data_IF_160455057929
#
_entry.id   IF_160455057929
#
_cell.length_a   1.000
_cell.length_b   1.000
_cell.length_c   1.000
_cell.angle_alpha   90.00
_cell.angle_beta   90.00
_cell.angle_gamma   90.00
#
_symmetry.space_group_name_H-M   'P 1'
#
loop_
_entity.id
_entity.type
_entity.pdbx_description
1 polymer ?
#
# COMPACT_ATOMS: atom_id res chain seq x y z
N UNK A 1 -1.88 3.24 -29.49
CA UNK A 1 -3.29 4.66 -28.73
C UNK A 1 -3.28 5.31 -29.01
N UNK A 2 -4.70 6.74 -28.41
CA UNK A 2 -5.00 7.72 -28.90
C UNK A 2 -5.03 8.42 -27.68
N UNK A 3 -3.83 9.73 -27.48
CA UNK A 3 -4.47 10.30 -26.27
C UNK A 3 -5.36 11.67 -26.22
N UNK A 4 -6.26 10.59 -25.25
CA UNK A 4 -7.45 11.95 -25.23
C UNK A 4 -7.97 12.92 -24.07
N UNK A 5 -6.65 13.08 -23.23
CA UNK A 5 -6.26 13.95 -21.91
C UNK A 5 -4.70 14.05 -22.03
N UNK A 6 -4.07 14.51 -21.71
CA UNK A 6 -2.59 14.88 -21.05
C UNK A 6 -2.89 15.31 -19.43
N UNK A 7 -2.54 14.62 -18.88
CA UNK A 7 -2.01 14.58 -16.91
C UNK A 7 -0.96 15.48 -16.89
N UNK A 8 0.28 15.10 -17.25
CA UNK A 8 1.23 15.98 -16.85
C UNK A 8 2.20 14.83 -18.20
N UNK A 9 3.71 15.76 -18.53
CA UNK A 9 4.58 15.30 -19.41
C UNK A 9 5.15 13.42 -19.26
N UNK A 10 4.33 13.08 -18.36
CA UNK A 10 4.73 11.79 -18.05
C UNK A 10 3.53 10.60 -18.16
N UNK A 11 2.41 11.22 -17.82
CA UNK A 11 0.71 10.40 -18.15
C UNK A 11 0.25 11.35 -18.85
N UNK A 12 -0.84 10.43 -19.54
CA UNK A 12 -1.91 10.70 -20.45
C UNK A 12 -3.14 9.58 -20.32
N UNK A 13 -4.22 10.11 -20.10
CA UNK A 13 -5.73 9.11 -20.40
C UNK A 13 -5.59 8.66 -22.60
N UNK A 14 -6.05 7.58 -22.09
CA UNK A 14 -6.32 6.69 -23.81
C UNK A 14 -7.58 6.20 -23.23
N UNK A 15 -8.15 6.03 -24.24
CA UNK A 15 -9.43 4.86 -24.38
C UNK A 15 -8.28 3.09 -24.71
N UNK A 16 -9.02 2.24 -24.14
CA UNK A 16 -8.11 0.78 -25.12
C UNK A 16 -9.38 0.13 -25.71
N UNK A 17 -9.12 -1.24 -26.36
CA UNK A 17 -9.75 -1.39 -27.63
C UNK A 17 -11.40 -1.62 -26.99
N UNK A 18 -11.08 -2.05 -25.65
CA UNK A 18 -12.69 -2.28 -25.30
C UNK A 18 -13.61 -0.78 -24.71
N UNK A 19 -13.05 0.45 -25.60
CA UNK A 19 -13.57 1.46 -25.17
C UNK A 19 -13.18 2.11 -23.67
N UNK A 20 -12.78 1.59 -23.08
CA UNK A 20 -12.73 1.70 -21.24
C UNK A 20 -11.69 2.45 -20.90
N UNK A 21 -11.89 3.54 -20.49
CA UNK A 21 -11.02 4.94 -19.98
C UNK A 21 -9.63 4.14 -19.40
N UNK A 22 -8.26 4.47 -20.01
CA UNK A 22 -6.80 3.67 -19.26
C UNK A 22 -6.12 4.83 -19.36
N UNK A 23 -5.02 4.81 -18.19
CA UNK A 23 -4.02 6.00 -17.65
C UNK A 23 -2.40 4.97 -18.22
N UNK A 24 -2.05 5.81 -19.52
CA UNK A 24 -1.24 5.25 -19.91
C UNK A 24 0.23 6.63 -19.18
N UNK A 25 1.42 5.79 -18.87
CA UNK A 25 2.40 6.41 -17.76
C UNK A 25 3.69 5.68 -18.69
N UNK A 26 4.84 6.96 -18.51
CA UNK A 26 5.78 6.76 -19.23
C UNK A 26 7.09 8.01 -19.41
N UNK A 27 8.37 7.81 -18.98
CA UNK A 27 9.25 9.39 -18.70
C UNK A 27 8.75 9.96 -20.12
N UNK A 28 8.57 11.09 -20.41
CA UNK A 28 8.13 12.00 -21.31
C UNK A 28 6.89 11.63 -22.49
N UNK A 29 6.24 10.55 -22.03
CA UNK A 29 5.12 10.45 -22.99
C UNK A 29 4.48 11.17 -23.40
N UNK A 30 3.95 12.21 -23.14
CA UNK A 30 3.28 13.16 -23.27
C UNK A 30 3.89 14.60 -24.14
N UNK A 31 5.37 14.94 -23.44
CA UNK A 31 6.26 15.75 -23.94
C UNK A 31 5.84 16.33 -25.39
N UNK A 32 5.67 17.31 -25.59
CA UNK A 32 5.21 17.76 -27.24
C UNK A 32 4.34 17.28 -27.59
N UNK A 33 3.09 16.57 -27.40
CA UNK A 33 2.59 15.99 -27.37
C UNK A 33 1.20 17.10 -27.41
N UNK A 34 -0.05 16.67 -27.76
CA UNK A 34 -1.54 17.27 -27.93
C UNK A 34 -2.62 15.68 -27.75
N UNK A 35 -3.89 16.36 -27.14
CA UNK A 35 -5.28 15.68 -27.62
C UNK A 35 -5.14 15.44 -29.13
N UNK A 36 -5.50 14.14 -29.37
CA UNK A 36 -5.49 13.25 -31.00
C UNK A 36 -4.26 12.80 -30.89
N UNK A 37 -2.96 13.33 -30.56
CA UNK A 37 -1.63 12.30 -30.89
C UNK A 37 -1.76 11.15 -30.56
N UNK A 38 -1.01 10.22 -31.15
CA UNK A 38 -0.40 9.32 -31.42
C UNK A 38 0.06 9.18 -30.11
N UNK A 39 0.37 8.06 -29.04
CA UNK A 39 0.89 7.26 -27.91
C UNK A 39 1.98 6.55 -28.67
N UNK A 40 3.24 6.78 -28.53
CA UNK A 40 4.36 5.83 -28.87
C UNK A 40 4.51 4.48 -27.40
N UNK A 41 4.27 3.70 -28.42
CA UNK A 41 4.09 1.94 -27.71
C UNK A 41 5.62 1.98 -27.09
N UNK A 42 6.70 2.49 -27.70
CA UNK A 42 7.77 2.28 -26.82
C UNK A 42 8.53 3.06 -25.42
N UNK A 43 7.60 3.65 -25.20
CA UNK A 43 7.72 4.87 -24.03
C UNK A 43 6.47 4.58 -23.20
N UNK A 44 5.86 3.32 -23.35
CA UNK A 44 4.74 3.09 -22.13
C UNK A 44 5.66 2.37 -21.34
N UNK A 45 5.35 3.05 -19.87
CA UNK A 45 5.77 1.77 -18.97
C UNK A 45 5.16 1.07 -18.47
N UNK A 46 3.63 1.91 -18.41
CA UNK A 46 3.07 1.32 -17.74
C UNK A 46 1.84 1.69 -18.12
N UNK A 47 0.44 0.36 -17.76
CA UNK A 47 -0.99 0.96 -18.75
C UNK A 47 -1.81 0.66 -17.13
N UNK A 48 -2.35 1.39 -16.86
CA UNK A 48 -3.58 1.55 -15.68
C UNK A 48 -5.07 0.90 -16.46
N UNK A 49 -5.55 0.37 -16.24
CA UNK A 49 -6.82 -0.16 -16.22
C UNK A 49 -7.60 -0.51 -15.00
N UNK A 50 -8.69 0.72 -14.91
CA UNK A 50 -9.45 0.59 -13.87
C UNK A 50 -10.51 0.58 -14.14
N UNK A 51 -11.13 -0.19 -13.48
CA UNK A 51 -12.48 -0.42 -13.39
C UNK A 51 -13.76 0.36 -12.90
N UNK A 52 -13.48 0.93 -12.01
CA UNK A 52 -13.73 1.74 -11.11
C UNK A 52 -13.39 3.66 -10.95
N UNK A 53 -14.31 4.21 -11.78
CA UNK A 53 -14.01 5.85 -12.00
C UNK A 53 -13.78 6.69 -11.05
N UNK A 54 -14.44 6.20 -9.52
CA UNK A 54 -13.86 7.08 -8.39
C UNK A 54 -12.40 7.05 -8.15
N UNK A 55 -11.56 5.38 -8.13
CA UNK A 55 -10.40 5.12 -7.95
C UNK A 55 -9.11 5.83 -9.84
N UNK A 56 -10.12 5.95 -10.69
CA UNK A 56 -9.40 6.67 -11.75
C UNK A 56 -8.96 7.79 -11.58
N UNK A 57 -10.58 8.44 -11.21
CA UNK A 57 -10.44 10.07 -10.93
C UNK A 57 -9.11 10.25 -9.79
N UNK A 58 -9.05 9.56 -8.73
CA UNK A 58 -8.23 9.94 -7.42
C UNK A 58 -6.51 9.73 -7.94
N UNK A 59 -6.37 8.38 -9.02
CA UNK A 59 -5.17 8.67 -9.55
C UNK A 59 -4.95 9.72 -10.55
N UNK A 60 -5.74 10.20 -11.38
CA UNK A 60 -5.42 11.38 -12.17
C UNK A 60 -5.22 12.30 -11.28
N UNK A 61 -5.84 12.59 -9.71
CA UNK A 61 -5.12 13.69 -9.24
C UNK A 61 -4.12 13.72 -8.94
N UNK A 62 -3.33 12.32 -8.31
CA UNK A 62 -2.20 12.36 -7.96
C UNK A 62 -1.22 11.97 -8.80
N UNK A 63 -1.42 11.82 -9.49
CA UNK A 63 -0.64 12.37 -11.20
C UNK A 63 -0.70 13.66 -11.36
N UNK A 64 -1.49 13.98 -11.51
CA UNK A 64 -1.16 15.60 -12.08
C UNK A 64 -0.75 16.78 -10.38
N UNK A 65 -0.64 15.85 -9.34
CA UNK A 65 -0.16 16.43 -8.10
C UNK A 65 1.79 16.26 -7.82
N UNK A 66 1.28 15.30 -7.87
CA UNK A 66 2.71 14.06 -7.22
C UNK A 66 3.96 14.07 -8.65
N UNK A 67 5.35 14.39 -8.05
CA UNK A 67 5.81 14.05 -9.35
C UNK A 67 6.42 12.22 -10.01
N UNK A 68 6.90 12.22 -10.90
CA UNK A 68 6.67 11.12 -11.37
C UNK A 68 7.43 10.01 -10.56
N UNK A 69 8.58 10.25 -9.97
CA UNK A 69 9.50 9.93 -9.29
C UNK A 69 9.13 8.90 -8.05
N UNK A 70 8.16 9.75 -7.46
CA UNK A 70 7.40 8.77 -6.34
C UNK A 70 6.45 7.90 -6.81
N UNK A 71 6.13 8.03 -7.89
CA UNK A 71 4.86 6.64 -8.53
C UNK A 71 6.25 5.74 -9.15
N UNK A 72 6.74 6.12 -9.63
CA UNK A 72 7.80 4.73 -10.28
C UNK A 72 8.86 4.17 -8.94
N UNK A 73 8.86 5.10 -7.26
CA UNK A 73 9.57 4.30 -6.41
C UNK A 73 8.56 3.65 -5.85
N UNK A 74 7.19 3.52 -5.97
CA UNK A 74 6.50 3.27 -5.27
C UNK A 74 5.91 1.88 -6.45
N UNK A 75 5.78 1.88 -7.63
CA UNK A 75 5.66 0.97 -8.00
C UNK A 75 7.00 -0.07 -7.84
N UNK A 76 7.90 0.41 -7.99
CA UNK A 76 8.66 -0.41 -7.72
C UNK A 76 8.88 -1.16 -6.17
N UNK A 77 8.44 -0.83 -5.08
CA UNK A 77 8.39 -1.08 -4.09
C UNK A 77 7.20 -2.01 -4.09
N UNK A 78 5.86 -1.77 -4.72
CA UNK A 78 4.82 -2.82 -5.21
C UNK A 78 5.04 -3.98 -5.82
N UNK A 79 6.14 -3.69 -7.11
CA UNK A 79 6.58 -5.08 -7.76
C UNK A 79 7.46 -5.82 -6.90
N UNK A 80 8.38 -5.63 -5.79
CA UNK A 80 9.31 -6.43 -5.30
C UNK A 80 8.29 -6.98 -3.86
N UNK A 81 7.01 -5.98 -3.30
CA UNK A 81 6.57 -6.78 -2.44
C UNK A 81 5.55 -8.19 -3.12
N UNK A 82 4.73 -7.97 -4.23
CA UNK A 82 4.61 -9.02 -5.00
C UNK A 82 4.50 -10.18 -5.59
N UNK A 83 6.22 -9.96 -5.61
CA UNK A 83 7.34 -10.97 -5.86
C UNK A 83 7.69 -11.46 -4.40
N UNK A 84 7.50 -11.22 -3.24
CA UNK A 84 8.33 -11.31 -2.04
C UNK A 84 7.13 -12.04 -1.86
N UNK A 85 5.43 -11.91 -1.17
CA UNK A 85 4.73 -12.27 -1.23
C UNK A 85 3.89 -13.61 -1.76
N UNK A 86 4.07 -13.72 -3.26
CA UNK A 86 3.78 -14.63 -3.62
C UNK A 86 1.97 -14.44 -4.40
N UNK A 87 1.34 -12.98 -3.84
CA UNK A 87 -0.03 -12.78 -4.24
C UNK A 87 -0.17 -11.64 -5.01
N UNK A 88 -1.68 -11.39 -5.47
CA UNK A 88 -2.03 -10.12 -5.50
C UNK A 88 -2.58 -9.41 -4.68
N UNK A 89 -2.17 -8.14 -4.91
CA UNK A 89 -2.33 -6.90 -4.35
C UNK A 89 -3.26 -5.68 -4.94
N UNK A 90 -4.50 -5.61 -4.09
CA UNK A 90 -5.52 -4.60 -4.81
C UNK A 90 -4.67 -3.31 -4.91
N UNK A 91 -4.93 -2.78 -6.36
CA UNK A 91 -4.71 -1.82 -7.20
C UNK A 91 -4.39 -0.47 -6.58
N UNK A 92 -5.56 -0.47 -5.60
CA UNK A 92 -5.66 0.78 -4.47
C UNK A 92 -4.32 1.28 -3.70
N UNK A 93 -3.02 -0.06 -4.08
CA UNK A 93 -2.12 0.30 -3.36
C UNK A 93 -1.24 1.30 -3.98
N UNK A 94 -1.13 1.39 -5.13
CA UNK A 94 -0.43 2.30 -6.10
C UNK A 94 -0.94 3.58 -5.78
N UNK A 95 -2.25 3.97 -5.56
CA UNK A 95 -2.71 5.50 -4.81
C UNK A 95 -2.03 5.31 -3.29
N UNK A 96 -2.66 4.73 -2.23
CA UNK A 96 -2.38 4.85 -1.24
C UNK A 96 -1.00 5.00 -0.14
N UNK A 97 -0.27 4.10 -1.23
CA UNK A 97 1.38 4.17 -1.35
C UNK A 97 1.93 5.26 -1.73
N UNK A 98 1.66 5.65 -3.20
CA UNK A 98 2.65 7.22 -3.25
C UNK A 98 2.16 7.68 -2.41
N UNK A 99 1.09 8.41 -2.11
CA UNK A 99 0.36 9.66 -1.45
C UNK A 99 1.36 9.02 -0.12
N UNK A 100 1.19 8.01 0.51
CA UNK A 100 1.88 8.08 1.59
C UNK A 100 3.08 8.58 1.72
N UNK A 101 4.41 7.91 0.76
CA UNK A 101 5.61 7.61 0.76
C UNK A 101 6.10 9.56 0.23
N UNK A 102 5.27 9.91 -0.61
CA UNK A 102 5.29 11.20 -1.06
C UNK A 102 5.11 12.47 0.30
N UNK A 103 4.29 12.05 1.10
CA UNK A 103 3.97 12.65 2.06
C UNK A 103 5.13 12.38 3.14
N UNK A 104 5.64 11.23 3.16
CA UNK A 104 6.42 11.43 4.28
C UNK A 104 7.60 11.95 3.83
N UNK A 105 8.12 11.51 2.98
CA UNK A 105 9.58 12.33 2.30
C UNK A 105 9.00 14.19 2.34
N UNK A 106 8.03 14.78 2.25
CA UNK A 106 8.53 16.08 2.10
C UNK A 106 8.37 16.35 3.81
N UNK A 107 7.27 15.59 4.24
CA UNK A 107 7.26 15.77 6.38
C UNK A 107 8.56 15.57 6.73
N UNK A 108 9.52 14.64 6.19
CA UNK A 108 10.87 14.98 6.70
C UNK A 108 11.74 15.47 6.34
N UNK A 109 11.88 15.98 4.72
CA UNK A 109 12.48 17.16 5.02
C UNK A 109 12.11 18.67 5.36
N UNK A 110 10.78 18.83 5.83
CA UNK A 110 10.61 19.46 6.80
C UNK A 110 11.26 19.23 8.53
N UNK A 111 11.32 18.58 8.80
CA UNK A 111 11.90 17.90 9.86
C UNK A 111 10.82 17.54 10.89
N UNK A 112 10.26 17.26 10.21
CA UNK A 112 8.95 16.50 11.21
C UNK A 112 9.07 15.07 11.03
N UNK A 113 8.88 14.38 12.03
CA UNK A 113 9.50 12.87 12.19
C UNK A 113 8.10 12.12 12.82
N UNK A 114 7.42 11.25 12.56
CA UNK A 114 6.56 10.74 13.31
C UNK A 114 6.33 9.53 13.82
N UNK A 115 6.06 8.93 14.73
CA UNK A 115 6.35 7.48 15.31
C UNK A 115 5.05 6.77 15.37
N UNK A 116 4.93 5.56 15.07
CA UNK A 116 4.26 4.67 15.31
C UNK A 116 4.26 3.60 16.18
N UNK A 117 3.13 4.26 17.17
CA UNK A 117 2.46 3.00 18.40
C UNK A 117 2.27 1.98 18.57
N UNK A 118 2.33 1.47 16.98
CA UNK A 118 2.43 -0.06 17.24
C UNK A 118 3.76 -1.20 16.32
N UNK A 119 4.48 -0.15 16.73
CA UNK A 119 6.08 -0.53 15.57
C UNK A 119 6.36 -1.81 16.04
N UNK A 120 6.01 -1.95 17.59
CA UNK A 120 6.43 -3.68 17.82
C UNK A 120 5.59 -4.78 17.66
N UNK A 121 4.50 -3.93 17.68
CA UNK A 121 3.54 -5.35 17.36
C UNK A 121 2.88 -5.49 15.64
N UNK A 122 3.38 -4.73 14.65
CA UNK A 122 3.23 -4.31 13.10
C UNK A 122 4.76 -5.24 13.30
N UNK A 123 6.17 -5.13 13.91
CA UNK A 123 6.87 -6.22 13.33
C UNK A 123 6.97 -7.59 13.28
N UNK A 124 5.86 -7.79 14.73
CA UNK A 124 5.54 -9.13 14.89
C UNK A 124 4.09 -9.45 14.46
N UNK A 125 3.49 -9.17 14.27
CA UNK A 125 1.82 -9.81 13.35
C UNK A 125 2.62 -9.66 12.04
N UNK A 126 3.13 -8.54 11.49
CA UNK A 126 3.50 -8.22 9.62
C UNK A 126 4.91 -8.59 9.58
N UNK A 127 5.59 -9.53 9.60
CA UNK A 127 6.91 -9.65 9.85
C UNK A 127 7.67 -9.60 8.26
N UNK A 128 6.65 -10.19 7.16
CA UNK A 128 7.06 -10.12 6.02
C UNK A 128 7.00 -8.97 5.23
N UNK A 129 5.93 -8.31 5.65
CA UNK A 129 5.27 -7.13 4.99
C UNK A 129 6.36 -6.05 5.96
N UNK A 130 6.52 -6.26 6.96
CA UNK A 130 7.51 -4.88 7.62
C UNK A 130 8.73 -5.27 7.15
N UNK A 131 9.57 -6.57 6.67
CA UNK A 131 10.73 -6.52 6.12
C UNK A 131 10.52 -5.70 4.45
N UNK A 132 9.81 -6.10 3.92
CA UNK A 132 9.52 -5.05 3.10
C UNK A 132 8.92 -3.94 2.75
N UNK A 133 8.77 -3.26 3.78
CA UNK A 133 8.86 -1.79 4.48
C UNK A 133 10.40 -1.32 4.81
N UNK A 134 11.30 -2.60 5.40
CA UNK A 134 12.24 -1.75 5.36
C UNK A 134 13.29 -1.40 3.92
N UNK A 135 12.90 -2.84 3.18
CA UNK A 135 13.48 -2.49 1.98
C UNK A 135 12.97 -1.58 0.78
N UNK A 136 11.66 -1.19 1.26
CA UNK A 136 11.11 0.15 0.76
C UNK A 136 11.77 1.29 1.14
N UNK A 137 12.16 1.61 2.38
CA UNK A 137 13.01 2.72 3.28
C UNK A 137 14.44 2.32 2.05
N UNK A 138 15.02 1.73 1.96
CA UNK A 138 15.92 1.65 1.23
C UNK A 138 16.04 2.03 -0.45
N UNK A 139 15.22 1.90 -0.97
CA UNK A 139 14.64 2.25 -2.09
C UNK A 139 14.32 3.74 -2.70
N UNK A 140 13.57 3.98 -1.27
CA UNK A 140 13.70 5.36 -1.14
C UNK A 140 14.59 6.31 -0.68
N UNK A 141 15.28 6.21 0.22
CA UNK A 141 16.90 6.50 0.09
C UNK A 141 17.53 6.61 -0.95
N UNK A 142 17.82 5.61 -1.77
CA UNK A 142 18.38 6.14 -3.39
C UNK A 142 17.70 6.59 -4.26
N UNK A 143 16.53 7.11 -4.14
CA UNK A 143 15.64 7.53 -4.91
C UNK A 143 15.59 8.67 -4.65
N UNK A 144 15.67 9.09 -3.45
CA UNK A 144 15.14 10.49 -2.88
C UNK A 144 16.17 11.44 -1.98
N UNK A 145 17.76 10.35 -1.60
CA UNK A 145 18.30 10.49 -0.58
C UNK A 145 18.16 10.87 0.96
N UNK A 146 16.55 10.36 1.27
CA UNK A 146 16.04 11.10 2.47
C UNK A 146 16.30 9.86 3.14
N UNK A 147 17.04 9.59 3.79
CA UNK A 147 16.75 8.03 4.87
C UNK A 147 15.31 8.53 6.18
N UNK A 148 14.61 7.71 5.45
CA UNK A 148 13.36 7.64 6.43
C UNK A 148 13.41 6.61 7.79
N UNK A 149 13.15 7.15 9.15
CA UNK A 149 12.87 5.75 10.15
C UNK A 149 12.24 5.12 9.89
N UNK A 150 12.61 4.09 10.91
CA UNK A 150 12.04 2.94 10.90
C UNK A 150 10.51 2.96 11.12
N UNK A 151 10.01 3.93 11.96
CA UNK A 151 8.97 4.06 12.09
C UNK A 151 7.78 4.05 10.63
N UNK A 152 8.75 4.70 9.64
CA UNK A 152 7.91 4.79 8.19
C UNK A 152 7.98 2.70 8.11
N UNK A 153 8.44 2.28 7.71
CA UNK A 153 8.40 0.78 7.27
C UNK A 153 7.33 0.18 7.98
N UNK A 154 6.96 0.45 8.92
CA UNK A 154 5.80 -0.07 9.90
C UNK A 154 4.45 0.54 8.93
N UNK A 155 4.47 1.91 8.61
CA UNK A 155 3.33 2.43 8.02
C UNK A 155 3.41 1.53 6.32
N UNK A 156 4.64 1.34 5.83
CA UNK A 156 4.61 0.72 4.58
C UNK A 156 3.91 -0.41 4.96
N UNK A 157 4.42 -0.87 5.70
CA UNK A 157 3.76 -2.42 6.14
C UNK A 157 2.42 -2.75 6.29
N UNK A 158 1.56 -1.70 6.82
CA UNK A 158 0.38 -1.46 6.63
C UNK A 158 -0.73 -0.99 5.61
N UNK A 159 0.00 -0.50 4.70
CA UNK A 159 -0.06 0.18 3.25
C UNK A 159 -0.39 -1.57 2.23
N UNK A 160 0.59 -2.37 2.67
CA UNK A 160 0.56 -3.83 1.72
C UNK A 160 -0.46 -4.52 2.06
N UNK A 161 -0.66 -4.81 4.01
CA UNK A 161 -1.78 -5.47 4.12
C UNK A 161 -2.50 -5.11 4.23
N UNK A 162 -3.36 -3.50 4.33
CA UNK A 162 -4.44 -3.22 3.10
C UNK A 162 -4.81 -3.59 2.15
N UNK A 163 -3.76 -3.90 1.27
CA UNK A 163 -3.99 -4.15 0.25
C UNK A 163 -4.18 -6.02 -0.07
N UNK A 164 -3.61 -6.39 0.60
CA UNK A 164 -4.14 -7.97 0.53
C UNK A 164 -5.62 -8.22 1.59
N UNK A 165 -5.97 -7.59 2.70
CA UNK A 165 -6.62 -7.75 3.08
C UNK A 165 -8.04 -7.12 2.31
N UNK A 166 -8.27 -5.95 1.70
CA UNK A 166 -8.99 -4.86 1.07
C UNK A 166 -9.65 -4.72 2.37
N UNK A 167 -8.89 -4.09 3.03
CA UNK A 167 -9.64 -3.12 4.35
C UNK A 167 -9.39 -1.91 4.02
N UNK A 168 -9.46 -1.13 5.30
CA UNK A 168 -8.88 0.33 5.64
C UNK A 168 -7.60 0.37 6.28
N UNK A 169 -7.24 1.02 6.44
CA UNK A 169 -5.59 1.20 7.22
C UNK A 169 -6.03 1.46 8.92
N UNK A 170 -7.31 2.29 8.60
CA UNK A 170 -7.75 2.58 10.29
C UNK A 170 -8.53 0.83 10.85
N UNK A 171 -8.90 0.22 10.10
CA UNK A 171 -9.56 -1.36 10.66
C UNK A 171 -8.40 -1.98 10.86
N UNK A 172 -7.14 -2.05 10.19
CA UNK A 172 -6.10 -3.00 10.46
C UNK A 172 -5.37 -2.13 11.62
N UNK A 173 -5.36 -1.05 12.16
CA UNK A 173 -4.78 -0.65 12.36
C UNK A 173 -5.87 -1.10 14.36
N UNK A 174 -6.78 -0.77 14.41
CA UNK A 174 -8.04 -1.78 15.02
C UNK A 174 -7.52 -2.61 16.01
N UNK A 175 -7.48 -3.94 14.09
CA UNK A 175 -7.50 -5.44 14.29
C UNK A 175 -6.18 -5.27 15.49
N UNK A 176 -4.99 -4.41 14.87
CA UNK A 176 -3.48 -4.70 15.13
C UNK A 176 -3.86 -4.13 17.08
N UNK A 177 -4.49 -3.31 17.40
CA UNK A 177 -4.57 -3.07 18.91
C UNK A 177 -5.28 -4.58 19.45
N UNK A 178 -6.11 -4.63 19.06
CA UNK A 178 -7.32 -5.83 19.84
C UNK A 178 -6.34 -7.03 19.84
N UNK A 179 -5.91 -7.53 18.63
CA UNK A 179 -4.63 -8.41 19.00
C UNK A 179 -3.57 -8.32 20.28
N UNK A 180 -2.84 -7.25 20.45
CA UNK A 180 -2.59 -6.31 20.97
C UNK A 180 -2.96 -6.64 22.76
N UNK A 181 -3.92 -6.21 22.72
CA UNK A 181 -4.46 -6.10 23.99
C UNK A 181 -4.87 -8.10 24.84
N UNK A 182 -5.54 -8.34 23.47
CA UNK A 182 -5.38 -9.85 23.75
C UNK A 182 -4.55 -10.67 24.40
N UNK A 183 -3.73 -10.33 23.54
CA UNK A 183 -2.32 -11.25 24.10
C UNK A 183 -1.69 -10.85 25.53
N UNK A 184 -1.75 -9.43 25.57
CA UNK A 184 -1.73 -8.85 27.38
C UNK A 184 -2.38 -9.46 27.85
N UNK A 185 -3.58 -9.54 27.94
CA UNK A 185 -4.36 -10.29 28.97
C UNK A 185 -3.80 -11.80 28.95
N UNK A 186 -3.84 -12.42 27.75
CA UNK A 186 -3.24 -14.28 28.09
C UNK A 186 -1.74 -13.66 28.89
N UNK A 187 -1.30 -13.30 28.15
CA UNK A 187 0.54 -13.45 29.17
C UNK A 187 0.46 -12.81 30.83
N UNK A 188 -0.73 -11.49 31.30
CA UNK A 188 -0.39 -11.29 32.41
C UNK A 188 -1.40 -12.62 33.08
N UNK A 189 -2.55 -12.92 32.63
CA UNK A 189 -3.10 -13.70 33.20
C UNK A 189 -2.52 -15.33 33.62
N UNK A 190 -1.58 -15.92 32.87
CA UNK A 190 -1.01 -16.90 32.75
C UNK A 190 0.32 -17.11 33.40
N UNK A 191 0.83 -15.80 33.57
CA UNK A 191 2.10 -15.36 34.03
C UNK A 191 3.48 -16.02 32.95
N UNK A 192 3.31 -16.07 31.57
CA UNK A 192 3.92 -16.84 30.49
C UNK A 192 4.82 -15.82 29.39
N UNK A 193 5.57 -16.01 29.07
CA UNK A 193 6.37 -15.42 27.87
C UNK A 193 5.64 -16.17 26.54
N UNK A 194 5.20 -15.40 25.67
CA UNK A 194 5.34 -16.45 24.20
C UNK A 194 6.63 -16.60 23.32
N UNK A 195 6.55 -17.44 23.12
CA UNK A 195 7.22 -18.38 22.52
C UNK A 195 6.97 -17.80 20.51
N UNK A 196 7.26 -16.82 20.06
CA UNK A 196 7.07 -16.25 19.08
C UNK A 196 7.15 -16.78 17.66
N UNK A 197 8.88 -17.57 18.02
CA UNK A 197 8.83 -18.46 16.61
C UNK A 197 8.39 -19.52 16.80
N UNK A 198 6.93 -20.04 17.74
CA UNK A 198 6.50 -21.19 17.67
C UNK A 198 5.36 -21.32 16.47
N UNK A 199 4.51 -22.44 16.44
CA UNK A 199 3.66 -22.82 15.67
C UNK A 199 2.42 -22.92 15.94
N UNK A 200 2.56 -23.11 17.33
CA UNK A 200 1.26 -22.63 18.30
C UNK A 200 1.06 -21.11 18.36
N UNK A 201 2.41 -20.38 18.56
CA UNK A 201 1.96 -19.04 18.69
C UNK A 201 1.58 -18.32 17.20
N UNK A 202 1.89 -18.87 16.32
CA UNK A 202 1.90 -18.14 14.96
C UNK A 202 -0.05 -19.18 14.85
N UNK A 203 0.02 -20.09 14.79
CA UNK A 203 -1.84 -20.29 14.77
C UNK A 203 -2.42 -19.37 15.84
N UNK A 204 -2.27 -18.89 16.85
CA UNK A 204 -3.01 -18.34 17.54
C UNK A 204 -3.31 -17.17 17.13
N UNK A 205 -2.34 -16.35 17.07
CA UNK A 205 -2.20 -14.80 16.19
C UNK A 205 -3.12 -15.30 15.15
N UNK A 206 -2.93 -16.22 14.26
CA UNK A 206 -3.55 -16.21 12.87
C UNK A 206 -5.24 -16.21 13.39
N UNK A 207 -5.71 -16.78 14.66
CA UNK A 207 -7.08 -16.81 14.79
C UNK A 207 -7.50 -15.47 15.36
N UNK A 208 -6.37 -14.97 16.70
CA UNK A 208 -6.75 -13.46 16.70
C UNK A 208 -7.05 -12.35 15.89
N UNK A 209 -6.12 -12.59 14.38
CA UNK A 209 -6.23 -11.80 12.97
C UNK A 209 -7.95 -11.68 12.59
N UNK A 210 -8.38 -13.55 12.52
CA UNK A 210 -9.66 -14.15 12.15
C UNK A 210 -10.41 -12.80 12.70
N UNK A 211 -10.52 -13.08 14.24
CA UNK A 211 -11.12 -12.78 14.89
C UNK A 211 -11.50 -11.16 15.40
N UNK A 212 -9.88 -10.33 15.41
CA UNK A 212 -10.25 -8.88 14.87
C UNK A 212 -11.41 -8.38 13.89
N UNK A 213 -10.68 -8.65 12.64
CA UNK A 213 -10.99 -8.86 11.45
C UNK A 213 -12.76 -8.44 11.42
N UNK A 214 -13.36 -10.03 11.97
CA UNK A 214 -15.04 -10.24 12.16
C UNK A 214 -15.95 -8.80 13.15
N UNK A 215 -14.80 -9.10 14.00
CA UNK A 215 -15.14 -7.66 15.10
C UNK A 215 -15.27 -6.45 14.83
N UNK A 216 -14.28 -6.23 13.79
CA UNK A 216 -14.02 -4.91 13.44
C UNK A 216 -14.96 -4.67 12.17
N UNK A 217 -15.52 -5.14 11.03
CA UNK A 217 -16.48 -5.48 10.18
C UNK A 217 -17.80 -5.80 10.70
N UNK A 218 -17.93 -5.82 11.65
CA UNK A 218 -19.34 -6.62 12.47
C UNK A 218 -20.14 -7.64 11.79
N UNK A 219 -19.44 -8.78 11.47
CA UNK A 219 -19.41 -10.01 10.54
C UNK A 219 -19.92 -10.85 11.74
N UNK A 220 -21.05 -10.69 12.14
CA UNK A 220 -21.79 -11.75 12.93
C UNK A 220 -22.09 -13.26 12.82
N UNK A 221 -22.22 -14.52 13.60
CA UNK A 221 -22.68 -15.71 12.86
C UNK A 221 -24.01 -15.17 13.23
N UNK A 222 -25.17 -15.45 12.15
CA UNK A 222 -26.41 -15.93 12.47
C UNK A 222 -26.39 -17.07 13.74
N UNK A 223 -26.81 -16.90 14.75
CA UNK A 223 -27.01 -18.02 15.88
C UNK A 223 -28.21 -19.04 15.12
N UNK A 224 -27.43 -20.48 14.65
CA UNK A 224 -27.97 -21.33 14.19
C UNK A 224 -28.75 -22.01 15.36
N UNK A 225 -29.52 -21.39 16.49
CA UNK A 225 -30.38 -21.72 17.10
C UNK A 225 -32.03 -21.90 16.71
N UNK A 226 -31.99 -22.79 15.92
CA UNK A 226 -33.17 -23.22 15.62
C UNK A 226 -33.54 -24.48 16.79
#
# INVERSE_FOLDING_TARGET
MVIEKILNNNAVVSLSDERSEIIVMGKGIAFGKKRGDLIDDDRIEKVFTLKNGDLTNKLKQLIEEIPIEYMAVSEDIIKFAKLQLGKSLNDTIYISLTDHIHYAVERFKKGLIIKNGLLWEIKNLYKEEFQIGLEALKMIEQAFGVGLPEDEAAFIALHIVNAELNEDIGNIMAMTEIVKEILKIVKYHFLIEFEEESLNYYRFITHLKFFAQRLVNKEFYEDDRQ
#
